data_IF_094873952574
#
_entry.id   IF_094873952574
#
_cell.length_a   1.000
_cell.length_b   1.000
_cell.length_c   1.000
_cell.angle_alpha   90.00
_cell.angle_beta   90.00
_cell.angle_gamma   90.00
#
_symmetry.space_group_name_H-M   'P 1'
#
loop_
_entity.id
_entity.type
_entity.pdbx_description
1 polymer ?
#
# COMPACT_ATOMS: atom_id res chain seq x y z
N UNK A 1 15.18 0.76 23.73
CA UNK A 1 14.13 1.24 22.39
C UNK A 1 13.68 -0.11 21.27
N UNK A 2 15.10 -1.07 21.35
CA UNK A 2 14.79 -1.81 19.99
C UNK A 2 13.36 -2.93 20.55
N UNK A 3 13.14 -2.85 21.90
CA UNK A 3 12.27 -3.73 22.64
C UNK A 3 10.96 -3.17 22.06
N UNK A 4 10.35 -1.71 22.15
CA UNK A 4 9.23 -1.20 21.64
C UNK A 4 9.28 -1.43 20.47
N UNK A 5 10.19 -0.62 19.44
CA UNK A 5 9.97 -1.16 18.04
C UNK A 5 9.43 -2.82 17.18
N UNK A 6 9.81 -3.93 18.80
CA UNK A 6 9.53 -5.27 18.18
C UNK A 6 8.03 -5.48 18.47
N UNK A 7 7.79 -4.89 20.06
CA UNK A 7 6.44 -5.20 20.36
C UNK A 7 5.57 -4.45 18.98
N UNK A 8 5.49 -3.11 18.85
CA UNK A 8 4.73 -3.02 17.42
C UNK A 8 4.74 -3.23 16.69
N UNK A 9 5.96 -3.84 16.23
CA UNK A 9 5.47 -4.46 14.84
C UNK A 9 5.16 -5.85 15.11
N UNK A 10 4.86 -6.77 16.03
CA UNK A 10 4.00 -7.75 16.37
C UNK A 10 2.66 -7.18 17.04
N UNK A 11 2.26 -6.18 17.21
CA UNK A 11 0.71 -5.47 17.12
C UNK A 11 0.32 -5.58 16.50
N UNK A 12 0.87 -4.51 14.94
CA UNK A 12 0.73 -4.65 13.67
C UNK A 12 0.52 -6.32 13.55
N UNK A 13 0.83 -7.20 13.67
CA UNK A 13 0.56 -8.39 12.77
C UNK A 13 -0.68 -9.39 13.68
N UNK A 14 -0.55 -8.73 15.04
CA UNK A 14 -1.68 -9.35 15.56
C UNK A 14 -2.80 -8.50 15.14
N UNK A 15 -3.06 -7.55 15.18
CA UNK A 15 -4.04 -6.64 14.16
C UNK A 15 -4.55 -7.17 13.23
N UNK A 16 -3.31 -7.33 12.12
CA UNK A 16 -3.63 -8.38 10.87
C UNK A 16 -4.56 -9.46 11.11
N UNK A 17 -4.20 -10.37 11.90
CA UNK A 17 -4.62 -11.69 12.14
C UNK A 17 -6.53 -11.25 12.57
N UNK A 18 -6.65 -10.60 13.39
CA UNK A 18 -7.65 -10.27 14.11
C UNK A 18 -8.94 -9.68 12.82
N UNK A 19 -8.35 -9.10 11.55
CA UNK A 19 -8.87 -8.87 10.11
C UNK A 19 -8.44 -9.87 9.47
N UNK A 20 -8.58 -10.71 10.05
CA UNK A 20 -8.49 -12.18 9.21
C UNK A 20 -7.68 -12.39 7.92
N UNK A 21 -6.41 -11.52 8.24
CA UNK A 21 -5.57 -12.08 7.11
C UNK A 21 -4.57 -13.19 7.00
N UNK A 22 -4.76 -13.89 6.25
CA UNK A 22 -3.94 -15.21 5.82
C UNK A 22 -2.93 -15.16 4.79
N UNK A 23 -1.84 -15.49 5.29
CA UNK A 23 -0.32 -15.46 4.37
C UNK A 23 -0.54 -16.33 3.42
N UNK A 24 -1.05 -17.59 3.63
CA UNK A 24 -1.06 -18.17 2.31
C UNK A 24 -1.74 -18.03 0.84
N UNK A 25 -3.08 -17.28 1.60
CA UNK A 25 -4.33 -16.71 0.38
C UNK A 25 -3.55 -15.27 0.21
N UNK A 26 -3.33 -14.22 0.83
CA UNK A 26 -3.27 -13.24 1.07
C UNK A 26 -2.01 -12.56 0.37
N UNK A 27 -1.47 -11.37 -0.53
CA UNK A 27 0.05 -11.19 -0.36
C UNK A 27 -0.35 -9.27 0.31
N UNK A 28 0.40 -9.11 0.94
CA UNK A 28 0.58 -7.95 1.65
C UNK A 28 1.19 -6.89 1.05
N UNK A 29 0.90 -6.03 0.67
CA UNK A 29 1.22 -4.38 0.51
C UNK A 29 1.85 -3.37 1.60
N UNK A 30 3.24 -3.27 1.76
CA UNK A 30 3.16 -2.23 3.13
C UNK A 30 3.83 -1.07 2.84
N UNK A 31 3.95 0.19 2.51
CA UNK A 31 4.05 1.09 1.97
C UNK A 31 3.96 2.49 3.21
N UNK A 32 4.58 3.69 2.95
CA UNK A 32 4.79 4.86 3.92
C UNK A 32 5.36 5.01 5.03
N UNK A 33 5.62 5.87 5.76
CA UNK A 33 6.40 5.64 6.96
C UNK A 33 6.75 4.25 7.89
N UNK A 34 5.55 4.12 8.10
CA UNK A 34 5.95 3.15 9.36
C UNK A 34 6.68 1.44 8.90
N UNK A 35 7.04 1.76 7.33
CA UNK A 35 7.40 0.13 6.58
C UNK A 35 8.81 -0.06 7.57
N UNK A 36 9.48 1.12 7.66
CA UNK A 36 11.04 0.83 8.16
C UNK A 36 10.65 0.13 9.00
N UNK A 37 9.63 0.04 10.24
CA UNK A 37 9.50 -0.76 11.81
C UNK A 37 9.32 -1.91 11.08
N UNK A 38 8.52 -2.14 10.48
CA UNK A 38 8.44 -3.53 10.09
C UNK A 38 9.33 -4.39 9.26
N UNK A 39 9.96 -3.84 8.26
CA UNK A 39 11.53 -3.92 7.56
C UNK A 39 12.41 -4.42 8.70
N UNK A 40 12.75 -4.03 9.53
CA UNK A 40 13.78 -4.32 11.07
C UNK A 40 13.50 -5.16 11.61
N UNK A 41 12.33 -5.46 11.82
CA UNK A 41 12.00 -5.92 13.89
C UNK A 41 10.64 -7.04 13.65
N UNK A 42 10.19 -7.05 12.32
CA UNK A 42 9.35 -8.56 11.68
C UNK A 42 9.86 -9.20 11.20
N UNK A 43 9.83 -10.23 11.94
CA UNK A 43 10.20 -12.00 10.78
C UNK A 43 9.04 -12.46 10.70
N UNK A 44 9.22 -12.32 8.73
CA UNK A 44 8.75 -12.21 7.80
C UNK A 44 7.94 -13.95 7.41
N UNK A 45 8.86 -14.88 8.14
CA UNK A 45 8.94 -16.40 7.45
C UNK A 45 8.45 -16.34 6.02
N UNK A 46 7.45 -17.03 5.72
CA UNK A 46 6.88 -17.61 4.42
C UNK A 46 5.96 -16.77 3.73
N UNK A 47 5.88 -15.46 4.54
CA UNK A 47 4.78 -14.22 3.92
C UNK A 47 4.96 -13.95 2.94
N UNK A 48 4.19 -13.68 1.80
CA UNK A 48 4.52 -12.94 0.23
C UNK A 48 4.48 -11.42 0.54
N UNK A 49 5.28 -10.81 1.43
CA UNK A 49 5.08 -9.07 1.60
C UNK A 49 6.02 -8.88 0.38
N UNK A 50 5.37 -7.41 0.32
CA UNK A 50 5.88 -6.34 -0.87
C UNK A 50 5.92 -5.25 0.06
N UNK A 51 6.89 -4.68 -0.29
CA UNK A 51 8.11 -3.58 0.39
C UNK A 51 7.82 -2.28 -0.60
N UNK A 52 6.97 -1.23 -0.48
CA UNK A 52 6.62 -0.39 -1.88
C UNK A 52 7.78 0.89 -0.55
N UNK A 53 8.72 1.01 -0.68
CA UNK A 53 9.58 2.05 -0.14
C UNK A 53 9.51 3.74 -0.96
N UNK A 54 8.91 3.71 -1.74
CA UNK A 54 8.71 5.35 -2.42
C UNK A 54 7.50 5.62 -1.22
N UNK A 55 7.83 6.75 -0.91
CA UNK A 55 6.71 7.30 0.72
C UNK A 55 6.09 8.31 -0.54
N UNK A 56 6.24 8.72 -1.91
CA UNK A 56 5.30 8.98 -2.70
C UNK A 56 4.20 8.04 -3.29
N UNK A 57 4.33 7.51 -2.57
CA UNK A 57 3.28 6.03 -3.54
C UNK A 57 2.02 6.08 -3.36
N UNK A 58 1.56 6.74 -2.39
CA UNK A 58 -0.27 7.44 -2.15
C UNK A 58 -0.29 8.46 -2.70
N UNK A 59 0.76 9.73 -3.05
CA UNK A 59 -0.01 10.31 -3.49
C UNK A 59 0.27 10.30 -5.49
N UNK A 60 1.71 9.73 -5.88
CA UNK A 60 1.64 9.17 -7.31
C UNK A 60 0.38 7.90 -7.39
N UNK A 61 -0.22 7.84 -5.87
CA UNK A 61 -1.78 6.58 -6.47
C UNK A 61 -3.15 7.88 -6.59
N UNK A 62 -3.28 9.00 -5.89
CA UNK A 62 -3.67 10.38 -6.67
C UNK A 62 -3.50 11.06 -7.91
N UNK A 63 -2.61 11.37 -7.85
CA UNK A 63 -2.29 11.74 -9.04
C UNK A 63 -2.81 10.73 -10.61
N UNK A 64 -2.38 10.00 -10.42
CA UNK A 64 -2.55 8.58 -11.70
C UNK A 64 -4.40 8.60 -11.82
N UNK A 65 -4.76 8.90 -10.70
CA UNK A 65 -6.24 8.77 -10.93
C UNK A 65 -7.15 9.93 -10.89
N UNK A 66 -6.33 11.04 -10.46
CA UNK A 66 -6.97 12.04 -11.31
C UNK A 66 -6.67 12.61 -12.42
N UNK A 67 -5.46 12.06 -13.50
CA UNK A 67 -5.48 12.08 -14.67
C UNK A 67 -6.37 11.25 -15.46
N UNK A 68 -6.78 10.04 -14.92
CA UNK A 68 -7.41 8.65 -15.52
C UNK A 68 -8.65 9.69 -15.80
N UNK A 69 -9.19 10.50 -14.37
CA UNK A 69 -10.44 11.24 -14.78
C UNK A 69 -10.31 12.40 -16.15
N UNK A 70 -9.18 13.11 -15.74
CA UNK A 70 -9.60 14.33 -16.57
C UNK A 70 -9.76 13.34 -17.83
N UNK A 71 -8.73 12.84 -18.20
CA UNK A 71 -8.57 11.87 -19.64
C UNK A 71 -10.20 11.60 -20.18
N UNK A 72 -10.90 11.01 -18.90
CA UNK A 72 -12.32 10.42 -19.35
C UNK A 72 -13.14 11.56 -19.92
N UNK A 73 -13.04 12.50 -18.85
CA UNK A 73 -13.51 13.99 -19.25
C UNK A 73 -13.72 14.52 -20.59
N UNK A 74 -12.50 14.42 -21.27
CA UNK A 74 -11.54 14.39 -22.59
C UNK A 74 -12.06 13.58 -23.58
N UNK A 75 -12.49 12.29 -23.43
CA UNK A 75 -12.50 11.58 -24.32
C UNK A 75 -14.52 12.22 -24.21
N UNK A 76 -14.68 12.26 -23.08
CA UNK A 76 -16.46 12.64 -23.46
C UNK A 76 -16.58 13.67 -24.27
N UNK A 77 -15.87 14.34 -24.06
CA UNK A 77 -15.98 15.90 -24.90
C UNK A 77 -15.34 15.88 -26.05
N UNK A 78 -14.50 15.50 -27.17
CA UNK A 78 -13.92 15.04 -28.16
C UNK A 78 -15.27 14.30 -29.07
N UNK A 79 -15.70 13.78 -28.32
CA UNK A 79 -17.29 13.08 -29.63
C UNK A 79 -18.41 14.14 -29.92
N UNK A 80 -17.67 15.28 -29.61
CA UNK A 80 -19.13 16.35 -29.75
C UNK A 80 -18.52 17.22 -30.58
N UNK A 81 -17.41 17.44 -31.36
CA UNK A 81 -16.87 18.12 -32.32
C UNK A 81 -17.33 17.41 -33.80
N UNK A 82 -18.47 17.27 -34.43
CA UNK A 82 -18.29 16.96 -35.71
C UNK A 82 -17.23 17.71 -36.73
N UNK A 83 -16.38 16.50 -37.45
CA UNK A 83 -15.55 17.17 -38.69
C UNK A 83 -16.62 18.50 -39.61
#
# INVERSE_FOLDING_TARGET
>A
MKRVAKDYAERIIGRLREYEYNPDIMKLHVMGGGICILKNFWDFGDAKVNFIEDIRATAKGYEALALNDLRRGKDAGRSRIPA
#
